data_IF_850439298132
#
_entry.id   IF_850439298132
#
_cell.length_a   1.000
_cell.length_b   1.000
_cell.length_c   1.000
_cell.angle_alpha   90.00
_cell.angle_beta   90.00
_cell.angle_gamma   90.00
#
_symmetry.space_group_name_H-M   'P 1'
#
loop_
_entity.id
_entity.type
_entity.pdbx_description
1 polymer ?
#
# COMPACT_ATOMS: atom_id res chain seq x y z
N UNK A 1 -18.40 23.33 -21.09
CA UNK A 1 -18.43 21.90 -21.47
C UNK A 1 -19.42 21.14 -20.68
N UNK A 2 -20.08 19.94 -20.94
CA UNK A 2 -21.01 19.39 -20.05
C UNK A 2 -19.59 18.25 -19.05
N UNK A 3 -20.01 18.27 -17.99
CA UNK A 3 -19.09 17.52 -16.76
C UNK A 3 -19.01 16.01 -17.04
N UNK A 4 -18.10 15.86 -17.11
CA UNK A 4 -17.91 14.30 -17.35
C UNK A 4 -18.16 13.69 -16.46
N UNK A 5 -19.32 12.44 -16.25
CA UNK A 5 -19.94 11.47 -15.23
C UNK A 5 -19.06 10.06 -15.23
N UNK A 6 -18.14 10.09 -13.92
CA UNK A 6 -16.98 9.19 -13.79
C UNK A 6 -17.68 8.12 -12.73
N UNK A 7 -17.75 6.78 -13.32
CA UNK A 7 -18.02 5.87 -12.27
C UNK A 7 -16.86 5.20 -11.59
N UNK A 8 -16.49 5.13 -10.05
CA UNK A 8 -15.45 4.69 -9.72
C UNK A 8 -15.73 3.22 -9.17
N UNK A 9 -15.69 2.17 -9.71
CA UNK A 9 -16.09 0.54 -8.88
C UNK A 9 -14.92 0.18 -8.31
N UNK A 10 -14.51 0.29 -6.94
CA UNK A 10 -13.63 -0.17 -5.83
C UNK A 10 -14.51 -0.86 -4.57
N UNK A 11 -14.07 -1.37 -4.02
CA UNK A 11 -13.50 -1.79 -2.51
C UNK A 11 -13.48 -0.30 -1.63
N UNK A 12 -14.75 0.25 -1.57
CA UNK A 12 -14.43 1.50 -0.46
C UNK A 12 -14.74 1.51 1.13
N UNK A 13 -13.99 1.35 1.45
CA UNK A 13 -13.56 1.30 3.15
C UNK A 13 -12.37 1.06 3.52
N UNK A 14 -12.40 0.96 4.70
CA UNK A 14 -11.00 0.62 5.61
C UNK A 14 -9.91 -0.31 5.14
N UNK A 15 -9.13 -0.23 3.85
CA UNK A 15 -8.29 -1.18 3.35
C UNK A 15 -7.73 -0.66 2.29
N UNK A 16 -6.58 -0.92 2.02
CA UNK A 16 -5.83 -0.47 0.94
C UNK A 16 -6.20 -0.07 -0.17
N UNK A 17 -7.17 -0.96 -1.24
CA UNK A 17 -8.26 -0.11 -2.59
C UNK A 17 -8.76 0.98 -1.82
N UNK A 18 -9.19 0.79 -0.62
CA UNK A 18 -10.22 2.26 -0.29
C UNK A 18 -9.40 3.18 -0.23
N UNK A 19 -8.12 3.02 0.18
CA UNK A 19 -7.39 4.50 0.20
C UNK A 19 -6.93 4.65 -0.68
N UNK A 20 -6.11 4.04 -1.13
CA UNK A 20 -6.38 4.35 -2.89
C UNK A 20 -6.88 4.44 -3.70
N UNK A 21 -8.63 4.32 -3.76
CA UNK A 21 -9.59 5.27 -4.02
C UNK A 21 -9.75 6.22 -3.83
N UNK A 22 -9.61 6.28 -2.23
CA UNK A 22 -9.33 8.37 -1.56
C UNK A 22 -8.49 9.50 -2.32
N UNK A 23 -7.76 8.85 -2.69
CA UNK A 23 -6.84 9.94 -3.85
C UNK A 23 -7.08 9.81 -4.69
N UNK A 24 -8.22 9.61 -5.71
CA UNK A 24 -8.67 9.99 -7.09
C UNK A 24 -10.11 10.38 -6.62
N UNK A 25 -10.70 10.11 -5.74
CA UNK A 25 -11.74 10.99 -4.86
C UNK A 25 -11.42 12.49 -4.75
N UNK A 26 -10.07 12.40 -4.02
CA UNK A 26 -9.12 13.83 -3.93
C UNK A 26 -8.93 14.46 -4.79
N UNK A 27 -8.96 13.80 -5.83
CA UNK A 27 -8.52 14.96 -7.33
C UNK A 27 -9.97 15.09 -7.65
N UNK A 28 -11.00 14.13 -7.51
CA UNK A 28 -12.10 14.37 -8.17
C UNK A 28 -13.02 15.90 -7.61
N UNK A 29 -12.65 15.41 -6.44
CA UNK A 29 -13.30 16.70 -5.18
C UNK A 29 -12.91 18.11 -5.79
N UNK A 30 -11.25 18.11 -6.30
CA UNK A 30 -11.30 19.61 -6.47
C UNK A 30 -12.16 20.50 -7.94
N UNK A 31 -12.11 19.71 -8.18
CA UNK A 31 -12.70 19.51 -9.86
C UNK A 31 -14.00 19.47 -10.54
N UNK A 32 -14.88 19.86 -9.38
CA UNK A 32 -16.85 19.92 -9.30
C UNK A 32 -17.38 20.23 -10.43
N UNK A 33 -17.00 21.45 -11.05
CA UNK A 33 -17.21 21.94 -12.30
C UNK A 33 -16.97 21.15 -14.14
N UNK A 34 -16.17 20.01 -13.87
CA UNK A 34 -15.40 19.61 -14.69
C UNK A 34 -15.90 17.97 -14.24
N UNK A 35 -16.17 17.31 -13.25
CA UNK A 35 -16.47 15.77 -12.81
C UNK A 35 -17.65 15.90 -11.88
N UNK A 36 -18.11 14.83 -12.55
CA UNK A 36 -20.03 14.59 -11.39
C UNK A 36 -19.21 13.11 -11.59
N UNK A 37 -18.86 12.41 -10.17
CA UNK A 37 -18.73 10.73 -9.84
C UNK A 37 -19.49 10.65 -8.62
N UNK A 38 -19.48 9.34 -9.18
CA UNK A 38 -20.11 8.08 -8.46
C UNK A 38 -19.25 6.97 -8.08
N UNK A 39 -19.49 6.51 -7.14
CA UNK A 39 -18.65 5.74 -6.42
C UNK A 39 -19.37 3.60 -6.24
N UNK A 40 -19.69 3.10 -7.28
CA UNK A 40 -19.83 1.87 -7.00
C UNK A 40 -19.20 0.94 -5.94
N UNK A 41 -19.60 0.80 -4.68
CA UNK A 41 -18.73 0.76 -4.08
C UNK A 41 -18.98 -1.26 -3.15
N UNK A 42 -17.66 -2.14 -4.35
CA UNK A 42 -18.04 -3.66 -4.01
C UNK A 42 -17.64 -4.12 -2.28
N UNK A 43 -19.06 -4.15 -2.06
CA UNK A 43 -19.51 -5.09 -0.89
C UNK A 43 -19.15 -6.38 0.05
N UNK A 44 -17.46 -6.48 -0.31
CA UNK A 44 -17.07 -7.26 0.22
C UNK A 44 -17.33 -8.02 1.50
N UNK A 45 -17.56 -9.25 2.09
CA UNK A 45 -18.08 -9.46 3.24
C UNK A 45 -17.00 -9.06 4.22
N UNK A 46 -15.73 -9.23 4.21
CA UNK A 46 -15.12 -8.89 5.11
C UNK A 46 -14.38 -7.53 5.01
N UNK A 47 -15.16 -6.32 4.04
CA UNK A 47 -14.92 -5.23 4.30
C UNK A 47 -16.17 -4.37 5.23
N UNK A 48 -17.86 -5.16 5.14
CA UNK A 48 -18.41 -4.77 5.42
C UNK A 48 -18.67 -3.84 6.45
N UNK A 49 -18.08 -4.34 7.47
CA UNK A 49 -18.37 -3.40 9.10
C UNK A 49 -17.22 -2.21 8.91
N UNK A 50 -16.54 -2.15 7.76
CA UNK A 50 -15.48 -0.95 7.92
C UNK A 50 -16.03 -0.52 6.57
N UNK A 51 -16.61 -0.15 6.03
CA UNK A 51 -17.29 0.43 5.01
C UNK A 51 -18.00 1.96 5.15
N UNK A 52 -17.08 2.62 4.32
CA UNK A 52 -17.51 4.56 4.30
C UNK A 52 -18.46 4.64 3.51
N UNK A 53 -19.62 5.54 3.87
CA UNK A 53 -20.62 5.86 3.61
C UNK A 53 -20.33 7.67 2.90
N UNK A 54 -21.39 7.66 2.37
CA UNK A 54 -21.25 9.89 1.78
C UNK A 54 -22.29 9.56 0.14
N UNK A 55 -22.47 10.70 0.20
CA UNK A 55 -23.66 10.95 -0.74
C UNK A 55 -23.29 10.54 -2.08
N UNK A 56 -22.05 10.37 -2.50
CA UNK A 56 -21.58 10.21 -3.73
C UNK A 56 -21.52 8.50 -3.83
N UNK A 57 -21.62 7.82 -2.79
CA UNK A 57 -21.39 5.88 -2.90
C UNK A 57 -22.92 5.26 -2.80
N UNK A 58 -22.44 4.61 -3.90
CA UNK A 58 -23.75 3.45 -3.83
C UNK A 58 -23.20 2.15 -3.61
N UNK A 59 -23.57 1.57 -2.52
CA UNK A 59 -23.11 0.42 -2.25
C UNK A 59 -24.03 -1.34 -2.73
N UNK A 60 -22.89 -1.94 -3.35
CA UNK A 60 -23.43 -3.18 -4.12
C UNK A 60 -23.90 -4.43 -3.02
N UNK A 61 -24.33 -5.29 -3.42
CA UNK A 61 -24.82 -6.02 -2.33
C UNK A 61 -23.98 -6.65 -1.88
N UNK A 62 -24.17 -7.14 -0.44
CA UNK A 62 -22.58 -8.36 -0.02
C UNK A 62 -22.16 -9.13 -0.57
N UNK A 63 -20.82 -9.36 -1.36
CA UNK A 63 -20.86 -10.94 -2.07
C UNK A 63 -19.22 -10.27 -2.43
N UNK A 64 -19.02 -11.42 -2.67
CA UNK A 64 -17.30 -11.44 -3.32
C UNK A 64 -17.44 -10.76 -5.02
N UNK A 65 -18.59 -11.44 -5.67
CA UNK A 65 -18.54 -11.00 -7.17
C UNK A 65 -19.35 -9.48 -7.32
N UNK A 66 -19.07 -8.42 -8.29
CA UNK A 66 -20.35 -7.71 -8.51
C UNK A 66 -21.55 -8.72 -9.08
N UNK A 67 -22.97 -7.98 -8.29
CA UNK A 67 -23.84 -8.16 -8.92
C UNK A 67 -24.19 -7.67 -10.09
N UNK A 68 -24.33 -8.49 -10.86
CA UNK A 68 -24.83 -8.19 -12.26
C UNK A 68 -26.31 -7.45 -12.42
N UNK A 69 -27.43 -7.16 -11.79
CA UNK A 69 -28.40 -6.66 -12.07
C UNK A 69 -28.04 -5.42 -11.17
N UNK A 70 -27.30 -5.43 -10.23
CA UNK A 70 -27.55 -4.36 -9.36
C UNK A 70 -26.35 -3.15 -9.80
N UNK A 71 -25.88 -4.22 -10.67
CA UNK A 71 -24.34 -3.15 -11.20
C UNK A 71 -24.98 -2.30 -12.46
N UNK A 72 -25.98 -3.20 -13.13
CA UNK A 72 -26.54 -2.60 -14.46
C UNK A 72 -27.80 -1.59 -14.01
N UNK A 73 -28.82 -1.67 -13.13
CA UNK A 73 -29.43 -0.46 -12.81
C UNK A 73 -28.28 0.65 -12.38
N UNK A 74 -27.41 0.36 -11.78
CA UNK A 74 -26.50 1.89 -11.29
C UNK A 74 -26.01 2.52 -12.40
N UNK A 75 -25.66 1.50 -13.94
CA UNK A 75 -25.05 2.35 -15.10
C UNK A 75 -25.99 2.60 -15.45
N UNK A 76 -27.63 2.34 -15.61
CA UNK A 76 -28.70 2.84 -16.18
C UNK A 76 -29.05 3.96 -15.36
N UNK A 77 -28.90 4.19 -14.00
CA UNK A 77 -29.41 5.22 -13.67
C UNK A 77 -27.99 6.14 -13.49
N UNK A 78 -27.30 6.17 -13.72
CA UNK A 78 -26.23 7.04 -13.41
C UNK A 78 -25.55 7.73 -14.82
N UNK A 79 -25.60 6.53 -15.23
CA UNK A 79 -25.03 6.80 -17.20
C UNK A 79 -23.75 7.66 -17.24
N UNK A 80 -22.63 6.51 -16.72
CA UNK A 80 -21.53 7.00 -16.55
C UNK A 80 -20.81 6.94 -18.05
N UNK A 81 -19.98 8.30 -18.36
CA UNK A 81 -19.14 8.75 -19.49
C UNK A 81 -17.95 7.51 -19.50
N UNK A 82 -17.21 7.58 -18.55
CA UNK A 82 -16.08 6.89 -17.65
C UNK A 82 -16.43 5.66 -16.61
N UNK A 83 -16.28 4.69 -16.88
CA UNK A 83 -15.94 3.72 -15.45
C UNK A 83 -14.21 3.47 -15.65
N UNK A 84 -13.95 4.10 -14.08
CA UNK A 84 -12.47 3.63 -13.28
C UNK A 84 -12.98 2.14 -12.70
N UNK A 85 -12.32 0.63 -13.25
CA UNK A 85 -12.59 -0.58 -12.25
C UNK A 85 -10.85 -0.74 -11.29
N UNK A 86 -11.09 -0.49 -10.46
CA UNK A 86 -9.93 -0.59 -9.14
C UNK A 86 -10.19 -2.25 -8.79
N UNK A 87 -9.03 -2.79 -9.54
CA UNK A 87 -8.43 -4.56 -8.88
C UNK A 87 -9.65 -5.47 -9.44
N UNK A 88 -9.98 -5.28 -10.39
CA UNK A 88 -11.12 -6.28 -10.95
C UNK A 88 -10.93 -7.50 -11.20
N UNK A 89 -9.30 -7.44 -11.73
CA UNK A 89 -8.65 -8.58 -12.17
C UNK A 89 -8.42 -10.03 -10.83
N UNK A 90 -8.72 -9.67 -9.73
CA UNK A 90 -7.91 -10.67 -8.58
C UNK A 90 -8.84 -11.29 -8.44
N UNK A 91 -10.10 -11.27 -8.02
CA UNK A 91 -11.46 -11.63 -7.33
C UNK A 91 -12.19 -12.71 -8.52
N UNK A 92 -11.63 -13.10 -9.55
CA UNK A 92 -11.86 -14.52 -10.25
C UNK A 92 -13.55 -13.59 -11.29
N UNK A 93 -13.73 -12.48 -11.17
CA UNK A 93 -15.23 -12.10 -11.70
C UNK A 93 -15.20 -11.73 -12.77
N UNK A 94 -14.70 -12.99 -13.83
CA UNK A 94 -14.54 -13.22 -15.54
C UNK A 94 -16.03 -12.84 -16.26
N UNK A 95 -17.04 -12.78 -15.02
CA UNK A 95 -17.88 -12.68 -15.99
C UNK A 95 -17.86 -10.64 -16.40
N UNK A 96 -17.79 -10.19 -14.93
CA UNK A 96 -17.37 -8.64 -15.77
C UNK A 96 -16.55 -7.98 -16.67
N UNK A 97 -16.14 -9.02 -16.93
CA UNK A 97 -14.72 -9.35 -18.53
C UNK A 97 -15.97 -9.52 -19.65
N UNK A 98 -16.82 -10.09 -19.64
CA UNK A 98 -18.15 -10.42 -20.74
C UNK A 98 -18.75 -9.02 -20.73
N UNK A 99 -19.26 -8.24 -19.90
CA UNK A 99 -19.71 -7.17 -19.46
C UNK A 99 -18.93 -5.62 -20.35
N UNK A 100 -17.75 -5.92 -20.52
CA UNK A 100 -16.93 -5.03 -21.10
C UNK A 100 -17.05 -5.01 -22.10
N UNK A 101 -17.65 -5.84 -23.40
CA UNK A 101 -18.05 -5.23 -24.24
C UNK A 101 -19.31 -4.21 -24.33
N UNK A 102 -20.37 -5.03 -23.72
CA UNK A 102 -21.40 -4.33 -23.92
C UNK A 102 -21.43 -3.27 -22.97
N UNK A 103 -20.72 -2.59 -22.38
CA UNK A 103 -20.27 -0.92 -21.57
C UNK A 103 -19.39 -0.17 -23.07
N UNK A 104 -18.88 -0.90 -24.04
CA UNK A 104 -18.08 0.04 -24.62
C UNK A 104 -19.35 -0.11 -25.89
N UNK A 105 -20.34 -0.57 -25.75
CA UNK A 105 -21.22 -0.43 -26.92
C UNK A 105 -22.19 0.45 -26.79
N UNK A 106 -22.36 0.96 -25.04
CA UNK A 106 -22.99 2.21 -24.28
C UNK A 106 -22.05 3.26 -25.32
N UNK A 107 -21.29 3.23 -25.54
CA UNK A 107 -20.06 4.90 -25.87
C UNK A 107 -19.38 5.00 -24.62
N UNK A 108 -19.16 4.19 -23.66
CA UNK A 108 -18.79 4.07 -21.90
C UNK A 108 -16.92 3.64 -22.38
N UNK A 109 -16.37 4.59 -21.79
CA UNK A 109 -15.15 4.64 -21.95
C UNK A 109 -14.55 3.89 -20.51
N UNK A 110 -13.78 2.86 -20.57
CA UNK A 110 -13.48 1.86 -19.32
C UNK A 110 -11.57 2.09 -19.24
N UNK A 111 -11.51 2.18 -17.85
CA UNK A 111 -10.28 1.96 -17.33
C UNK A 111 -9.96 1.67 -16.37
N UNK A 112 -8.59 0.58 -16.39
CA UNK A 112 -8.40 -0.52 -15.57
C UNK A 112 -7.67 -0.39 -14.78
N UNK A 113 -7.68 -0.45 -13.21
CA UNK A 113 -6.23 -0.05 -12.70
C UNK A 113 -6.19 -1.45 -11.83
N UNK A 114 -5.37 -2.48 -12.33
CA UNK A 114 -4.74 -3.77 -12.15
C UNK A 114 -3.72 -3.78 -10.78
N UNK A 115 -4.10 -3.74 -9.19
CA UNK A 115 -2.94 -3.42 -8.36
C UNK A 115 -2.20 -4.69 -8.05
N UNK A 116 -2.60 -5.89 -8.02
CA UNK A 116 -2.48 -7.26 -7.69
C UNK A 116 -2.27 -8.29 -9.15
N UNK A 117 -1.92 -7.46 -10.40
CA UNK A 117 -1.49 -8.67 -11.44
C UNK A 117 -0.83 -9.37 -11.54
N UNK A 118 -0.63 -10.71 -12.13
CA UNK A 118 -0.09 -11.23 -12.82
C UNK A 118 0.41 -11.13 -14.13
N UNK A 119 2.15 -11.43 -13.81
CA UNK A 119 2.86 -11.02 -16.02
C UNK A 119 1.81 -11.74 -16.73
N UNK A 120 1.28 -12.89 -16.81
CA UNK A 120 0.82 -13.84 -17.77
C UNK A 120 -0.58 -13.58 -17.86
N UNK A 121 -1.38 -12.62 -17.09
CA UNK A 121 -2.60 -12.24 -16.78
C UNK A 121 -2.98 -10.85 -17.55
N UNK A 122 -1.87 -9.84 -17.88
CA UNK A 122 -1.33 -8.99 -18.92
C UNK A 122 -2.46 -9.59 -19.91
N UNK A 123 -1.74 -10.28 -20.65
CA UNK A 123 -2.28 -10.35 -21.69
C UNK A 123 -3.58 -10.83 -22.23
N UNK A 124 -4.24 -11.27 -21.17
CA UNK A 124 -5.86 -12.11 -21.31
C UNK A 124 -6.58 -11.06 -20.89
N UNK A 125 -6.42 -9.98 -19.83
CA UNK A 125 -7.02 -8.48 -19.82
C UNK A 125 -6.75 -6.80 -20.29
N UNK A 126 -6.30 -7.18 -20.47
CA UNK A 126 -5.49 -5.39 -21.06
C UNK A 126 -6.19 -5.34 -22.01
N UNK A 127 -6.57 -5.83 -23.11
CA UNK A 127 -7.28 -5.99 -24.10
C UNK A 127 -9.07 -5.51 -24.28
N UNK A 128 -9.30 -5.76 -22.99
CA UNK A 128 -10.98 -5.50 -22.43
C UNK A 128 -11.26 -4.32 -22.13
N UNK A 129 -10.22 -3.27 -21.44
CA UNK A 129 -10.12 -1.65 -21.70
C UNK A 129 -9.92 -1.24 -22.13
N UNK A 130 -10.03 0.22 -22.33
CA UNK A 130 -9.31 1.55 -23.34
C UNK A 130 -8.00 2.41 -22.86
N UNK A 131 -8.36 1.94 -22.00
CA UNK A 131 -6.61 2.40 -20.77
C UNK A 131 -6.30 1.50 -19.59
N UNK A 132 -5.08 0.86 -18.98
CA UNK A 132 -5.22 0.39 -18.20
C UNK A 132 -3.60 1.00 -17.68
N UNK A 133 -4.08 1.36 -16.48
CA UNK A 133 -3.47 2.04 -15.52
C UNK A 133 -2.32 1.16 -14.45
N UNK A 134 -1.41 1.93 -14.48
CA UNK A 134 -0.30 1.46 -13.04
C UNK A 134 -0.14 2.26 -12.10
N UNK A 135 0.52 2.59 -11.16
CA UNK A 135 0.82 3.24 -10.31
C UNK A 135 2.39 3.11 -9.41
N UNK A 136 2.77 1.74 -10.14
CA UNK A 136 4.26 1.15 -10.18
C UNK A 136 4.71 1.13 -11.59
N UNK A 137 6.30 1.12 -10.95
CA UNK A 137 6.96 0.90 -12.26
C UNK A 137 6.59 -0.73 -12.93
N UNK A 138 7.09 -1.48 -11.94
CA UNK A 138 6.91 -3.14 -12.21
C UNK A 138 6.07 -3.03 -13.16
N UNK A 139 4.41 -3.25 -12.58
CA UNK A 139 3.20 -2.84 -13.34
C UNK A 139 3.42 -2.38 -14.68
N UNK A 140 3.89 -1.06 -14.36
CA UNK A 140 3.99 -0.76 -16.08
C UNK A 140 4.75 -1.13 -17.05
N UNK A 141 5.88 -1.59 -16.67
CA UNK A 141 6.82 -2.64 -17.25
C UNK A 141 5.80 -3.79 -18.10
N UNK A 142 5.34 -4.43 -17.10
CA UNK A 142 4.64 -5.27 -17.59
C UNK A 142 3.30 -5.45 -18.78
N UNK A 143 3.06 -3.89 -18.48
CA UNK A 143 1.42 -3.63 -19.42
C UNK A 143 2.68 -3.69 -20.68
N UNK A 144 3.66 -2.39 -20.76
CA UNK A 144 4.69 -2.19 -22.12
C UNK A 144 5.35 -3.87 -22.66
N UNK A 145 5.69 -4.16 -21.96
CA UNK A 145 6.62 -5.80 -22.14
C UNK A 145 5.29 -6.69 -22.62
N UNK A 146 3.90 -6.46 -22.34
CA UNK A 146 3.02 -7.47 -23.34
C UNK A 146 2.69 -6.76 -24.46
N UNK A 147 2.86 -5.68 -24.74
CA UNK A 147 2.20 -4.61 -26.13
C UNK A 147 1.27 -4.06 -25.88
N UNK A 148 0.68 -4.09 -24.64
CA UNK A 148 -0.51 -3.24 -24.24
C UNK A 148 -1.04 -1.89 -25.01
N UNK A 149 -2.32 -2.36 -25.57
CA UNK A 149 -2.46 -0.43 -25.69
C UNK A 149 -2.62 0.55 -24.46
N UNK A 150 -2.05 1.90 -25.19
CA UNK A 150 -2.03 2.60 -24.16
C UNK A 150 -1.69 2.14 -22.75
N UNK A 151 -0.76 1.61 -22.33
CA UNK A 151 -0.22 1.41 -21.45
C UNK A 151 0.03 2.68 -20.33
N UNK A 152 -0.48 3.35 -19.27
CA UNK A 152 -0.61 4.62 -18.83
C UNK A 152 -0.04 4.07 -17.55
N UNK A 153 0.89 5.62 -17.18
CA UNK A 153 1.76 5.66 -15.98
C UNK A 153 1.29 6.73 -15.24
N UNK A 154 0.54 6.37 -13.91
CA UNK A 154 0.25 7.19 -13.22
C UNK A 154 1.37 7.08 -11.82
N UNK A 155 1.77 7.76 -11.46
CA UNK A 155 2.71 7.38 -10.29
C UNK A 155 1.92 7.60 -8.90
N UNK A 156 2.30 6.69 -8.19
CA UNK A 156 1.52 7.09 -6.79
C UNK A 156 2.10 7.54 -5.84
N UNK A 157 0.98 8.28 -5.43
CA UNK A 157 1.44 9.16 -4.32
C UNK A 157 0.67 9.61 -2.92
N UNK A 158 1.03 10.18 -2.02
CA UNK A 158 0.25 10.56 -0.72
C UNK A 158 -0.25 11.76 -1.03
N UNK A 159 -1.33 12.20 -0.24
CA UNK A 159 -1.74 13.88 0.08
C UNK A 159 -1.28 13.85 1.27
N UNK A 160 -0.07 15.21 1.27
CA UNK A 160 0.90 15.58 2.02
C UNK A 160 0.14 15.92 3.10
N UNK A 161 -1.07 16.45 3.35
CA UNK A 161 -1.99 17.23 4.39
C UNK A 161 -2.28 15.82 5.26
N UNK A 162 -2.66 14.73 4.68
CA UNK A 162 -2.67 13.83 5.77
C UNK A 162 -1.87 13.19 6.40
N UNK A 163 -0.48 13.23 6.23
CA UNK A 163 0.54 12.45 7.01
C UNK A 163 1.70 14.19 7.23
N UNK A 164 0.97 14.78 8.31
CA UNK A 164 2.34 15.59 8.53
C UNK A 164 3.18 15.18 8.96
N UNK A 165 4.64 15.98 8.42
CA UNK A 165 5.81 16.09 8.78
C UNK A 165 6.57 15.92 10.24
N UNK A 166 7.03 14.76 10.87
CA UNK A 166 7.00 14.61 12.48
C UNK A 166 8.63 14.74 11.97
N UNK A 167 9.33 15.76 12.84
CA UNK A 167 11.12 15.90 13.31
C UNK A 167 11.39 14.16 14.01
N UNK A 168 12.27 13.70 13.72
CA UNK A 168 12.93 12.28 14.15
C UNK A 168 14.48 12.31 14.74
N UNK A 169 14.31 13.02 16.44
CA UNK A 169 15.36 12.84 16.61
C UNK A 169 15.37 11.56 17.92
N UNK A 170 16.35 10.60 17.67
CA UNK A 170 16.77 9.70 19.35
C UNK A 170 17.49 10.97 20.40
N UNK A 171 16.67 10.49 20.92
CA UNK A 171 17.33 11.10 22.45
C UNK A 171 17.63 9.74 23.37
N UNK A 172 17.02 9.20 23.40
CA UNK A 172 17.82 8.06 24.97
C UNK A 172 18.16 6.64 24.11
N UNK A 173 17.16 6.22 23.39
CA UNK A 173 16.87 5.34 23.06
C UNK A 173 16.31 4.48 21.48
N UNK A 174 16.79 3.98 20.28
CA UNK A 174 16.11 4.03 19.26
C UNK A 174 14.67 3.38 19.43
N UNK A 175 13.58 3.46 18.53
CA UNK A 175 12.13 3.04 18.81
C UNK A 175 11.77 2.15 17.51
N UNK A 176 12.43 0.86 16.85
CA UNK A 176 11.57 -0.04 16.12
C UNK A 176 9.98 0.38 15.67
N UNK A 177 9.29 0.57 14.73
CA UNK A 177 7.86 0.56 14.40
C UNK A 177 7.75 -0.73 13.25
N UNK A 178 6.48 -1.64 13.57
CA UNK A 178 5.97 -2.55 12.56
C UNK A 178 4.41 -2.03 12.67
N UNK A 179 3.68 -2.14 11.54
CA UNK A 179 2.60 -2.19 10.76
C UNK A 179 2.07 -3.48 10.58
N UNK A 180 1.55 -4.41 11.51
CA UNK A 180 1.42 -5.49 10.64
C UNK A 180 -0.38 -6.03 10.21
N UNK A 181 -0.82 -4.75 10.27
CA UNK A 181 -2.19 -4.87 10.05
C UNK A 181 -3.06 -5.97 10.46
N UNK A 182 -3.89 -6.60 9.82
CA UNK A 182 -4.70 -7.75 9.59
C UNK A 182 -4.09 -8.93 10.08
N UNK A 183 -2.72 -8.98 10.51
CA UNK A 183 -1.84 -10.04 10.65
C UNK A 183 -1.41 -11.05 9.41
N UNK A 184 -1.45 -10.71 8.53
CA UNK A 184 -1.08 -11.27 7.60
C UNK A 184 0.26 -11.35 7.37
N UNK A 185 0.90 -12.83 6.72
CA UNK A 185 2.24 -13.27 6.89
C UNK A 185 2.78 -12.64 5.89
N UNK A 186 2.15 -11.56 5.09
CA UNK A 186 2.59 -11.32 3.53
C UNK A 186 3.61 -9.87 4.39
N UNK A 187 3.19 -9.61 5.36
CA UNK A 187 4.05 -8.35 5.71
C UNK A 187 5.64 -8.67 6.61
N UNK A 188 5.54 -9.86 6.35
CA UNK A 188 7.27 -10.33 6.95
C UNK A 188 7.67 -10.25 8.64
N UNK A 189 6.56 -10.13 9.04
CA UNK A 189 7.09 -9.74 10.64
C UNK A 189 7.19 -11.27 11.62
N UNK A 190 6.91 -12.20 10.60
CA UNK A 190 7.46 -13.57 11.51
C UNK A 190 8.97 -13.48 11.64
N UNK A 191 9.63 -12.53 10.90
CA UNK A 191 11.37 -12.35 10.30
C UNK A 191 12.04 -11.72 11.76
N UNK A 192 11.02 -11.14 12.31
CA UNK A 192 11.12 -9.94 13.64
C UNK A 192 12.26 -10.49 14.48
N UNK A 193 11.30 -11.45 14.92
CA UNK A 193 11.59 -12.15 16.50
C UNK A 193 13.14 -12.77 15.78
N UNK A 194 14.00 -13.33 15.16
CA UNK A 194 14.81 -13.97 14.57
C UNK A 194 16.05 -13.05 14.41
N UNK A 195 15.55 -11.90 13.62
CA UNK A 195 16.43 -10.92 13.53
C UNK A 195 16.74 -10.19 15.02
N UNK A 196 15.87 -10.23 15.81
CA UNK A 196 16.07 -9.44 17.57
C UNK A 196 16.81 -10.64 18.25
N UNK A 197 16.67 -11.89 17.88
CA UNK A 197 17.42 -12.79 19.20
C UNK A 197 18.87 -12.94 17.91
N UNK A 198 19.39 -13.06 17.02
CA UNK A 198 20.55 -12.67 16.60
C UNK A 198 21.30 -11.24 16.84
N UNK A 199 20.77 -9.93 17.05
CA UNK A 199 21.04 -9.14 17.84
C UNK A 199 21.90 -9.38 19.33
N UNK A 200 21.06 -10.19 19.70
CA UNK A 200 21.08 -10.37 21.18
C UNK A 200 23.00 -11.26 21.14
N UNK A 201 22.41 -12.56 20.41
CA UNK A 201 23.55 -13.19 19.94
C UNK A 201 24.91 -12.19 19.75
N UNK A 202 24.89 -11.17 18.96
CA UNK A 202 25.77 -10.10 18.58
C UNK A 202 26.06 -9.19 19.83
N UNK A 203 25.21 -8.99 20.49
CA UNK A 203 24.86 -8.09 21.44
C UNK A 203 26.14 -8.67 23.28
N UNK A 204 26.20 -10.05 23.28
CA UNK A 204 26.84 -10.67 24.50
C UNK A 204 28.47 -10.60 23.54
N UNK A 205 28.39 -10.66 22.23
CA UNK A 205 29.91 -10.47 22.21
C UNK A 205 30.76 -9.03 22.23
N UNK A 206 29.54 -8.29 21.91
CA UNK A 206 29.58 -6.43 22.99
C UNK A 206 29.80 -5.89 24.26
N UNK A 207 28.97 -7.31 24.89
CA UNK A 207 29.35 -6.96 26.33
C UNK A 207 30.63 -7.21 27.28
N UNK A 208 31.78 -7.40 26.48
CA UNK A 208 33.48 -7.31 26.50
C UNK A 208 33.78 -5.73 25.77
N UNK A 209 32.83 -5.01 25.30
CA UNK A 209 32.98 -3.78 25.52
C UNK A 209 31.49 -2.09 25.41
N UNK A 210 30.92 -2.29 26.38
CA UNK A 210 29.63 -2.01 26.96
C UNK A 210 29.41 -0.22 26.25
N UNK A 211 28.97 -0.14 24.89
CA UNK A 211 27.75 0.64 24.62
C UNK A 211 26.19 0.38 25.21
N UNK A 212 26.13 0.50 26.08
CA UNK A 212 24.66 0.53 26.31
C UNK A 212 23.74 0.58 24.64
N UNK A 213 23.30 -0.13 24.38
CA UNK A 213 22.37 -0.11 22.87
C UNK A 213 21.03 -0.50 23.74
N UNK A 214 20.05 0.49 24.26
CA UNK A 214 18.88 0.50 24.42
C UNK A 214 17.90 0.64 23.37
N UNK A 215 17.03 -0.23 22.82
CA UNK A 215 16.11 -0.06 21.44
C UNK A 215 14.76 -0.94 22.38
N UNK A 216 13.42 -0.28 21.64
CA UNK A 216 12.27 -0.63 22.07
C UNK A 216 11.99 -1.12 20.32
N UNK A 217 10.89 -2.43 20.61
CA UNK A 217 10.18 -2.25 19.31
C UNK A 217 8.99 -2.41 19.44
N UNK A 218 8.19 -1.52 18.68
CA UNK A 218 6.57 -1.52 18.81
C UNK A 218 5.73 -2.44 17.81
N UNK A 219 5.15 -2.81 17.94
CA UNK A 219 4.58 -3.97 16.51
C UNK A 219 2.81 -3.52 17.28
N UNK A 220 1.93 -3.02 15.97
CA UNK A 220 0.50 -2.47 15.83
C UNK A 220 -0.47 -3.57 14.86
N UNK A 221 -1.08 -4.10 15.74
CA UNK A 221 -2.06 -4.97 14.59
C UNK A 221 -4.06 -4.30 14.79
N UNK A 222 -4.31 -4.50 13.70
CA UNK A 222 -5.84 -3.87 14.19
C UNK A 222 -6.56 -4.76 14.87
N UNK A 223 -7.51 -4.08 15.69
CA UNK A 223 -8.64 -4.74 16.51
C UNK A 223 -9.27 -6.02 16.17
N UNK A 224 -9.13 -6.92 17.00
CA UNK A 224 -9.94 -8.30 16.61
C UNK A 224 -8.78 -8.90 15.56
N UNK A 225 -7.49 -8.59 15.15
CA UNK A 225 -7.10 -9.57 14.45
C UNK A 225 -6.38 -10.68 15.29
N UNK A 226 -6.10 -10.96 16.68
CA UNK A 226 -5.38 -11.23 17.59
C UNK A 226 -5.09 -12.88 16.91
N UNK A 227 -6.28 -13.15 16.78
CA UNK A 227 -6.46 -14.65 16.36
C UNK A 227 -5.60 -15.11 14.54
N UNK A 228 -5.24 -13.63 14.30
CA UNK A 228 -4.52 -13.65 12.41
C UNK A 228 -3.13 -13.68 12.89
N UNK A 229 -2.33 -13.07 13.64
CA UNK A 229 -1.05 -12.66 13.95
C UNK A 229 -0.79 -14.17 14.59
N UNK A 230 0.48 -14.55 14.37
CA UNK A 230 0.72 -15.98 14.41
C UNK A 230 1.31 -15.73 16.04
N UNK A 231 0.67 -16.79 16.75
CA UNK A 231 0.88 -17.08 18.65
C UNK A 231 2.15 -17.12 18.64
N UNK A 232 3.22 -17.47 17.92
CA UNK A 232 4.92 -17.47 18.54
C UNK A 232 5.29 -15.86 18.30
N UNK A 233 4.80 -15.27 17.76
CA UNK A 233 5.32 -13.82 17.29
C UNK A 233 4.82 -13.15 18.41
N UNK A 234 3.35 -13.07 18.69
CA UNK A 234 2.99 -12.69 20.21
C UNK A 234 3.41 -13.00 21.51
N UNK A 235 3.68 -14.23 21.20
CA UNK A 235 4.37 -15.16 23.10
C UNK A 235 6.14 -14.15 22.74
N UNK A 236 6.74 -14.34 21.73
CA UNK A 236 7.88 -13.37 21.56
C UNK A 236 7.82 -11.94 22.14
N UNK A 237 7.12 -11.42 21.45
CA UNK A 237 7.08 -9.99 22.16
C UNK A 237 6.39 -9.97 23.63
N UNK A 238 5.59 -10.78 23.88
CA UNK A 238 4.92 -10.70 25.76
C UNK A 238 5.91 -10.82 26.06
N UNK A 239 6.81 -12.13 26.03
CA UNK A 239 8.31 -12.28 26.59
C UNK A 239 9.48 -11.37 26.79
N UNK A 240 9.78 -10.71 26.27
CA UNK A 240 10.73 -9.10 25.59
C UNK A 240 10.60 -8.46 26.34
N UNK A 241 10.95 -7.61 27.30
CA UNK A 241 11.10 -6.28 28.00
C UNK A 241 11.28 -5.17 27.36
N UNK A 242 11.81 -5.39 26.17
CA UNK A 242 12.29 -4.48 25.08
C UNK A 242 11.02 -4.58 23.71
N UNK A 243 9.69 -5.79 24.21
CA UNK A 243 8.97 -5.46 22.85
C UNK A 243 7.43 -5.25 23.19
N UNK A 244 6.76 -4.63 22.55
CA UNK A 244 5.35 -4.18 22.30
C UNK A 244 4.68 -4.65 21.64
N UNK A 245 3.35 -5.56 22.02
CA UNK A 245 2.23 -5.69 21.05
C UNK A 245 1.10 -5.23 21.40
N UNK A 246 0.68 -3.74 20.37
CA UNK A 246 -0.38 -3.03 20.51
C UNK A 246 -1.89 -3.58 19.16
N UNK A 247 -2.90 -4.31 19.98
CA UNK A 247 -4.38 -4.17 19.16
C UNK A 247 -5.12 -2.85 19.53
N UNK A 248 -4.84 -2.36 18.06
CA UNK A 248 -5.64 -0.86 18.41
C UNK A 248 -6.64 -1.00 17.23
N UNK A 249 -7.80 -0.42 17.78
CA UNK A 249 -8.86 0.33 16.38
C UNK A 249 -7.95 1.02 15.77
N UNK A 250 -7.21 1.14 14.52
CA UNK A 250 -6.52 1.68 13.54
C UNK A 250 -7.65 2.83 12.96
N UNK A 251 -7.29 4.05 13.58
CA UNK A 251 -7.31 5.27 12.33
C UNK A 251 -6.33 5.13 11.87
N UNK A 252 -6.50 4.23 10.59
CA UNK A 252 -5.08 4.31 9.34
C UNK A 252 -5.07 5.54 8.44
N UNK A 253 -5.86 6.62 9.26
CA UNK A 253 -5.82 7.57 8.17
C UNK A 253 -5.09 8.82 8.31
N UNK A 254 -4.36 8.70 9.26
CA UNK A 254 -3.49 9.82 10.03
C UNK A 254 -2.10 9.53 10.48
N UNK A 255 -1.08 10.38 10.44
CA UNK A 255 0.16 9.37 10.72
C UNK A 255 -0.13 9.28 12.21
N UNK A 256 -1.03 9.17 12.88
CA UNK A 256 -1.02 8.80 13.94
C UNK A 256 0.08 7.14 14.21
N UNK A 257 -0.45 5.96 13.43
CA UNK A 257 0.69 5.26 13.51
C UNK A 257 2.03 5.36 13.09
N UNK A 258 2.16 6.14 12.45
CA UNK A 258 3.64 6.76 12.05
C UNK A 258 4.49 7.54 13.43
N UNK A 259 3.85 7.55 14.41
CA UNK A 259 4.15 8.36 15.44
C UNK A 259 4.55 7.18 16.53
N UNK A 260 4.44 5.96 16.24
CA UNK A 260 5.30 4.78 17.29
C UNK A 260 6.22 4.46 17.29
N UNK A 261 7.17 5.06 16.74
CA UNK A 261 8.78 4.70 16.20
C UNK A 261 9.17 5.49 15.75
N UNK A 262 10.57 5.61 15.65
CA UNK A 262 11.50 5.96 14.96
C UNK A 262 11.91 5.89 13.58
N UNK A 263 11.82 4.39 13.36
CA UNK A 263 12.27 3.94 12.04
C UNK A 263 11.11 2.72 11.94
N UNK A 264 10.69 2.38 10.94
CA UNK A 264 9.27 1.77 10.17
C UNK A 264 10.18 0.88 9.20
N UNK A 265 10.10 -0.16 10.37
CA UNK A 265 10.34 -1.99 9.72
C UNK A 265 9.39 -2.75 9.15
N UNK A 266 9.46 -2.64 7.68
CA UNK A 266 8.38 -3.30 6.86
C UNK A 266 9.16 -4.58 6.70
N UNK A 267 9.54 -5.38 6.54
CA UNK A 267 10.03 -6.28 5.68
C UNK A 267 9.08 -7.36 4.94
N UNK A 268 8.20 -6.72 3.80
CA UNK A 268 7.11 -7.60 3.33
C UNK A 268 7.54 -8.68 2.57
N UNK A 269 6.84 -9.14 2.20
CA UNK A 269 7.61 -10.21 1.25
C UNK A 269 7.14 -9.97 -0.18
N UNK A 270 6.05 -9.21 -0.53
CA UNK A 270 5.61 -8.91 -1.36
C UNK A 270 4.18 -7.86 -1.80
N UNK A 271 4.28 -6.96 -2.01
CA UNK A 271 3.14 -5.73 -2.24
C UNK A 271 2.29 -5.03 -4.09
N UNK A 272 1.67 -5.10 -3.79
CA UNK A 272 0.76 -4.37 -4.97
C UNK A 272 1.41 -3.20 -4.93
N UNK A 273 1.12 -1.55 -3.94
CA UNK A 273 1.88 -0.66 -4.41
C UNK A 273 2.86 -0.70 -3.07
N UNK A 274 2.64 -0.56 -2.11
CA UNK A 274 2.78 -0.40 -0.39
C UNK A 274 3.01 0.41 0.01
N UNK A 275 1.48 1.09 0.27
CA UNK A 275 1.11 2.63 0.75
C UNK A 275 1.94 2.91 1.78
N UNK A 276 1.90 1.73 3.08
CA UNK A 276 2.49 2.51 4.12
C UNK A 276 3.86 2.79 3.98
N UNK A 277 4.39 2.23 2.92
CA UNK A 277 6.16 3.21 2.54
C UNK A 277 6.16 4.68 2.48
N UNK A 278 5.35 4.74 1.41
CA UNK A 278 5.55 5.62 0.98
C UNK A 278 4.96 7.13 2.20
N UNK A 279 3.51 6.63 3.08
CA UNK A 279 2.87 7.34 4.20
C UNK A 279 3.89 7.52 4.91
N UNK A 280 4.95 6.16 5.29
CA UNK A 280 5.83 6.50 6.54
C UNK A 280 6.75 7.32 5.97
N UNK A 281 7.43 7.44 5.11
CA UNK A 281 8.34 8.13 4.37
C UNK A 281 7.64 9.92 4.71
N UNK A 282 6.26 10.14 4.49
CA UNK A 282 5.68 11.31 4.17
C UNK A 282 5.81 11.82 5.36
N UNK A 283 5.87 11.04 6.82
CA UNK A 283 6.04 11.67 8.00
C UNK A 283 7.11 11.68 8.25
N UNK A 284 7.89 11.52 8.06
CA UNK A 284 9.37 11.43 8.19
C UNK A 284 10.02 10.62 9.03
N UNK A 285 9.48 9.26 8.93
CA UNK A 285 9.66 8.15 8.89
C UNK A 285 10.76 7.40 7.84
N UNK A 286 11.90 7.13 8.30
CA UNK A 286 12.78 5.84 7.38
C UNK A 286 12.37 4.75 7.29
N UNK A 287 12.57 4.37 6.51
CA UNK A 287 11.79 3.12 6.12
C UNK A 287 12.96 2.08 6.13
N UNK A 288 12.96 0.48 6.36
CA UNK A 288 13.77 -0.48 6.35
C UNK A 288 13.18 -1.83 5.92
N UNK A 289 12.74 -1.79 4.35
CA UNK A 289 12.35 -2.63 3.45
C UNK A 289 12.45 -3.41 2.37
N UNK A 290 12.49 -4.67 1.84
CA UNK A 290 12.65 -5.33 1.27
C UNK A 290 13.23 -4.26 -0.29
N UNK A 291 14.74 -5.16 -0.69
CA UNK A 291 15.24 -5.07 -1.98
C UNK A 291 14.39 -5.86 -3.32
N UNK A 292 13.14 -5.37 -3.57
CA UNK A 292 12.16 -6.30 -4.70
C UNK A 292 11.22 -5.19 -5.09
N UNK A 293 10.99 -5.17 -6.35
CA UNK A 293 9.71 -4.69 -6.61
C UNK A 293 8.45 -5.01 -5.81
N UNK A 294 7.37 -4.17 -5.63
CA UNK A 294 7.29 -2.87 -5.49
C UNK A 294 8.06 -2.13 -4.87
N UNK A 295 8.46 -2.94 -3.36
CA UNK A 295 8.98 -2.11 -2.22
C UNK A 295 10.12 -1.32 -2.50
N UNK A 296 11.01 -1.16 -3.38
CA UNK A 296 12.27 -0.87 -3.79
C UNK A 296 12.21 0.41 -4.90
N UNK A 297 10.58 0.28 -5.25
CA UNK A 297 10.85 1.83 -6.09
C UNK A 297 10.44 2.81 -5.28
N UNK A 298 10.31 2.66 -3.86
CA UNK A 298 9.95 4.14 -3.73
C UNK A 298 10.85 5.14 -2.75
N UNK A 299 12.46 4.18 -2.69
CA UNK A 299 13.42 4.93 -2.24
C UNK A 299 14.94 4.02 -2.73
N UNK A 300 16.23 4.60 -2.01
CA UNK A 300 16.99 4.45 -2.61
C UNK A 300 17.41 4.48 -1.09
N UNK A 301 18.70 2.70 -1.79
CA UNK A 301 18.99 2.29 -0.03
C UNK A 301 20.09 3.15 0.88
N UNK A 302 20.08 3.40 2.22
CA UNK A 302 20.98 4.62 3.02
C UNK A 302 20.77 6.21 2.68
N UNK A 303 19.66 6.47 1.90
CA UNK A 303 19.28 7.76 1.61
C UNK A 303 18.30 7.92 2.19
N UNK A 304 16.42 7.37 2.24
CA UNK A 304 15.53 7.75 3.10
C UNK A 304 15.59 6.57 4.00
N UNK A 305 16.09 5.40 3.88
CA UNK A 305 15.82 4.49 4.87
C UNK A 305 16.81 3.23 4.70
N UNK A 306 16.40 2.19 4.31
CA UNK A 306 17.35 1.03 4.44
C UNK A 306 16.68 -0.35 3.76
N UNK A 307 16.92 -0.85 2.77
CA UNK A 307 17.07 -2.15 1.44
C UNK A 307 17.48 -3.23 2.49
N UNK A 308 16.40 -4.36 2.49
CA UNK A 308 16.59 -5.55 2.79
C UNK A 308 16.89 -6.52 1.91
N UNK A 309 18.29 -6.91 1.79
CA UNK A 309 18.73 -7.99 0.65
C UNK A 309 17.71 -9.41 0.86
N UNK A 310 17.17 -9.80 -0.11
CA UNK A 310 16.34 -10.94 -0.25
C UNK A 310 17.34 -12.08 0.36
N UNK A 311 17.22 -13.16 0.68
CA UNK A 311 17.68 -14.29 1.07
C UNK A 311 17.47 -15.25 -0.30
N UNK A 312 16.55 -15.29 -0.93
CA UNK A 312 15.98 -15.87 -2.01
C UNK A 312 14.31 -15.55 -2.18
N UNK A 313 14.53 -15.68 -3.60
CA UNK A 313 13.41 -15.02 -4.66
C UNK A 313 12.90 -16.54 -5.07
N UNK A 314 11.04 -16.81 -4.40
CA UNK A 314 10.47 -17.89 -4.76
C UNK A 314 9.66 -16.83 -6.07
N UNK A 315 9.65 -17.49 -7.17
CA UNK A 315 8.92 -17.62 -8.21
C UNK A 315 7.09 -18.29 -7.79
N UNK A 316 6.37 -17.92 -7.66
CA UNK A 316 5.16 -18.06 -7.47
C UNK A 316 4.36 -18.66 -8.79
N UNK A 317 3.02 -19.79 -8.09
CA UNK A 317 1.51 -19.68 -9.04
C UNK A 317 0.85 -18.20 -8.98
N UNK A 318 1.22 -17.59 -7.64
CA UNK A 318 0.29 -16.70 -7.20
C UNK A 318 0.63 -15.22 -7.75
N UNK A 319 -0.06 -14.14 -7.89
CA UNK A 319 -0.23 -12.65 -8.79
C UNK A 319 1.28 -12.00 -8.71
N UNK A 320 2.03 -12.30 -7.68
CA UNK A 320 3.91 -11.83 -7.38
C UNK A 320 4.54 -12.75 -6.97
N UNK A 321 6.08 -12.62 -7.37
CA UNK A 321 7.08 -13.56 -6.67
C UNK A 321 7.12 -13.25 -5.43
N UNK A 322 7.60 -14.32 -4.78
CA UNK A 322 7.85 -13.92 -3.18
C UNK A 322 8.83 -14.42 -2.27
N UNK A 323 9.34 -13.22 -2.01
CA UNK A 323 10.69 -12.94 -1.06
C UNK A 323 10.70 -13.84 0.31
N UNK A 324 11.85 -14.10 0.35
CA UNK A 324 12.28 -14.58 1.56
C UNK A 324 12.75 -13.94 2.54
N UNK A 325 13.18 -13.21 3.43
CA UNK A 325 13.89 -12.16 3.94
C UNK A 325 14.72 -12.62 4.76
N UNK A 326 15.99 -12.16 4.39
CA UNK A 326 17.28 -12.53 5.30
C UNK A 326 16.88 -11.78 6.64
N UNK A 327 17.15 -12.65 7.57
CA UNK A 327 17.14 -12.08 9.29
C UNK A 327 17.82 -11.46 10.07
N UNK A 328 18.82 -12.44 9.35
CA UNK A 328 20.82 -11.50 9.33
C UNK A 328 21.34 -10.02 8.83
N UNK A 329 20.85 -9.87 7.51
CA UNK A 329 20.26 -8.67 6.62
C UNK A 329 20.16 -7.71 7.95
N UNK A 330 18.83 -8.00 7.95
CA UNK A 330 17.84 -7.03 8.67
C UNK A 330 18.20 -6.48 10.26
N UNK A 331 19.04 -7.57 10.70
CA UNK A 331 19.20 -7.53 12.17
C UNK A 331 20.86 -6.52 12.28
N UNK A 332 21.45 -6.39 11.14
CA UNK A 332 22.42 -5.52 10.76
C UNK A 332 21.94 -4.36 10.51
N UNK A 333 20.93 -4.47 9.89
CA UNK A 333 20.40 -3.00 9.48
C UNK A 333 20.11 -2.12 10.75
N UNK A 334 19.41 -3.17 11.16
CA UNK A 334 19.01 -2.50 13.21
C UNK A 334 19.75 -1.60 13.87
N UNK A 335 21.26 -3.02 13.91
CA UNK A 335 22.29 -2.41 14.80
C UNK A 335 22.87 -1.39 14.16
N UNK A 336 22.74 -1.28 12.58
CA UNK A 336 23.66 0.03 12.26
C UNK A 336 22.68 1.58 12.52
N UNK A 337 21.27 1.26 12.67
CA UNK A 337 20.52 2.17 13.35
C UNK A 337 20.84 2.60 14.94
N UNK A 338 21.05 1.39 15.25
CA UNK A 338 21.43 1.55 16.71
C UNK A 338 23.06 2.18 16.99
N UNK A 339 23.51 2.03 16.44
CA UNK A 339 25.07 2.30 16.77
C UNK A 339 25.45 4.01 15.72
N UNK A 340 24.03 4.58 14.73
CA UNK A 340 24.47 5.69 14.04
C UNK A 340 22.82 6.15 14.36
N UNK A 341 22.73 6.57 15.11
CA UNK A 341 21.59 7.02 15.56
C UNK A 341 20.97 8.69 15.26
N UNK A 342 22.36 9.37 14.70
CA UNK A 342 22.16 10.62 13.41
C UNK A 342 21.65 10.10 12.29
N UNK A 343 21.74 8.93 11.15
CA UNK A 343 20.96 8.58 10.73
C UNK A 343 19.39 8.13 10.53
N UNK A 344 18.88 8.15 11.60
CA UNK A 344 17.62 8.03 11.69
C UNK A 344 17.26 9.62 11.31
N UNK A 345 17.90 10.59 11.85
CA UNK A 345 17.42 11.98 11.78
C UNK A 345 17.66 12.57 9.64
N UNK A 346 18.73 12.31 9.42
CA UNK A 346 19.59 11.97 7.91
C UNK A 346 18.33 11.65 7.29
N UNK A 347 17.99 9.93 7.05
CA UNK A 347 16.92 9.42 6.63
C UNK A 347 15.32 9.92 6.67
N UNK A 348 14.91 10.57 7.80
CA UNK A 348 13.91 11.07 8.19
C UNK A 348 13.98 12.30 7.11
N UNK A 349 14.85 13.39 6.62
CA UNK A 349 14.71 14.74 6.38
C UNK A 349 14.77 14.26 4.62
N UNK A 350 15.11 13.19 4.07
CA UNK A 350 15.50 12.70 2.89
C UNK A 350 14.39 11.97 2.13
N UNK A 351 13.73 11.24 3.83
CA UNK A 351 12.38 10.59 3.02
C UNK A 351 11.46 11.81 2.79
N UNK A 352 11.30 12.49 3.58
CA UNK A 352 10.40 13.61 3.79
C UNK A 352 9.99 14.52 2.30
N UNK A 353 11.73 14.58 2.05
CA UNK A 353 11.74 15.51 0.77
C UNK A 353 11.64 14.69 -0.85
N UNK A 354 11.64 13.37 -0.50
CA UNK A 354 11.21 12.76 -1.64
C UNK A 354 9.75 12.61 -1.70
N UNK A 355 9.07 12.27 -0.69
CA UNK A 355 7.76 12.38 -1.34
C UNK A 355 7.09 13.45 -1.57
N UNK A 356 7.56 14.72 -0.90
CA UNK A 356 7.65 15.96 -1.51
C UNK A 356 8.05 16.38 -2.37
N UNK A 357 8.90 15.70 -3.35
CA UNK A 357 9.17 16.24 -4.84
C UNK A 357 8.30 15.50 -5.46
N UNK A 358 8.57 13.77 -5.56
CA UNK A 358 8.29 12.49 -6.43
C UNK A 358 7.04 12.02 -6.47
N UNK A 359 6.81 12.20 -5.02
CA UNK A 359 5.25 11.29 -4.63
C UNK A 359 4.21 12.20 -3.89
N UNK A 360 4.10 13.49 -4.18
CA UNK A 360 2.89 14.37 -3.44
C UNK A 360 1.65 14.03 -5.13
N UNK A 361 0.83 13.64 -4.40
CA UNK A 361 -0.40 13.04 -4.87
C UNK A 361 -1.07 14.27 -5.98
N UNK A 362 -1.26 15.24 -5.16
CA UNK A 362 -1.66 16.57 -5.75
C UNK A 362 -1.06 17.23 -7.32
N UNK A 363 0.45 16.88 -6.71
CA UNK A 363 0.83 17.11 -8.59
C UNK A 363 0.57 15.71 -9.61
N UNK A 364 -0.38 15.40 -9.46
CA UNK A 364 -1.23 14.35 -10.35
C UNK A 364 -2.35 14.80 -10.86
N UNK A 365 -2.79 15.86 -10.38
CA UNK A 365 -4.47 16.38 -10.84
C UNK A 365 -4.34 16.58 -12.27
N UNK A 366 -3.58 17.38 -13.33
CA UNK A 366 -3.30 17.39 -14.52
C UNK A 366 -3.54 16.68 -15.43
N UNK A 367 -2.33 15.42 -14.90
CA UNK A 367 -2.56 14.32 -15.43
C UNK A 367 -3.94 13.28 -15.67
N UNK A 368 -4.25 13.08 -14.20
CA UNK A 368 -5.94 13.21 -14.43
C UNK A 368 -6.76 13.34 -14.85
N UNK A 369 -6.66 14.67 -15.00
CA UNK A 369 -7.83 15.55 -15.72
C UNK A 369 -8.04 15.29 -17.29
N UNK A 370 -6.56 14.71 -17.65
CA UNK A 370 -6.33 14.86 -19.29
C UNK A 370 -6.67 13.26 -19.37
N UNK A 371 -6.95 12.60 -18.61
CA UNK A 371 -6.56 11.08 -18.98
C UNK A 371 -8.50 10.67 -18.83
N UNK A 372 -9.52 11.59 -18.34
CA UNK A 372 -10.95 11.58 -17.76
C UNK A 372 -11.40 12.57 -19.08
N UNK A 373 -10.79 13.83 -19.16
CA UNK A 373 -11.52 14.68 -19.92
C UNK A 373 -11.17 14.56 -21.28
N UNK A 374 -10.40 13.25 -21.85
CA UNK A 374 -9.84 13.33 -23.41
C UNK A 374 -10.25 11.73 -23.47
#
# INVERSE_FOLDING_TARGET
MAKVKLGLVTAWGECGMGYLAKNWVHTFDKYPDKIDYQIYSRAYPWLTPFRWKGPHVVDGPEQMEIDHPHFWKWVDDFKPDIILFQDQNIYGDSEMHHETERLKKLGIKLINYPDWIKRGDVDKYAGLYHINLSHVKRNHNWLVDANVENPTFVPWGVILKNFPFVERRVKDKIKFYINIGTGTLRKGYPTIPKSLEIMKGNFLQRLINPKEHDYSFVASAVNNSEHRVKKSFVQYFNNNSQCEIRFQTADNSAGGLFSMGDVYIYPTIKEGVGLTITEAMCTGMPVVTTDYPTMNEWMDDNIEGRLINPKKIKKGSMPMDKVIIDPKHLAEIMIDYIDNPNKVTEHSHNARKRVEIDYNWDDRDEQILELITN
#
